data_IF_483211439644
#
_entry.id   IF_483211439644
#
_cell.length_a   1.000
_cell.length_b   1.000
_cell.length_c   1.000
_cell.angle_alpha   90.00
_cell.angle_beta   90.00
_cell.angle_gamma   90.00
#
_symmetry.space_group_name_H-M   'P 1'
#
loop_
_entity.id
_entity.type
_entity.pdbx_description
1 polymer ?
#
# COMPACT_ATOMS: atom_id res chain seq x y z
N UNK A 1 -10.70 10.98 22.97
CA UNK A 1 -11.08 11.22 21.54
C UNK A 1 -10.72 10.07 20.94
N UNK A 2 -12.14 9.47 20.94
CA UNK A 2 -12.20 7.65 20.67
C UNK A 2 -13.06 8.04 19.18
N UNK A 3 -11.81 8.06 18.00
CA UNK A 3 -12.47 8.01 16.72
C UNK A 3 -12.52 6.50 16.47
N UNK A 4 -14.23 6.11 16.68
CA UNK A 4 -14.89 4.27 16.58
C UNK A 4 -14.60 4.96 14.61
N UNK A 5 -14.00 4.72 13.81
CA UNK A 5 -14.03 4.15 12.56
C UNK A 5 -13.95 3.48 12.00
N UNK A 6 -14.98 2.32 11.83
CA UNK A 6 -15.45 1.09 10.78
C UNK A 6 -13.68 0.78 10.15
N UNK A 7 -13.42 0.06 10.48
CA UNK A 7 -12.27 -0.52 9.49
C UNK A 7 -12.89 -0.64 8.21
N UNK A 8 -12.88 0.22 7.29
CA UNK A 8 -13.56 0.54 5.98
C UNK A 8 -12.49 -0.43 5.20
N UNK A 9 -12.93 -1.58 4.39
CA UNK A 9 -12.48 -1.58 3.44
C UNK A 9 -11.87 -1.01 2.27
N UNK A 10 -12.36 0.55 1.99
CA UNK A 10 -11.88 1.59 1.56
C UNK A 10 -10.89 2.16 2.13
N UNK A 11 -10.55 2.34 3.09
CA UNK A 11 -9.65 2.89 3.76
C UNK A 11 -8.40 1.70 3.23
N UNK A 12 -8.02 0.44 3.50
CA UNK A 12 -7.04 -0.27 2.90
C UNK A 12 -7.05 0.07 1.73
N UNK A 13 -7.94 -0.16 0.58
CA UNK A 13 -8.20 0.06 -1.38
C UNK A 13 -7.21 1.34 -1.09
N UNK A 14 -7.18 2.44 -0.18
CA UNK A 14 -6.77 3.45 -0.37
C UNK A 14 -5.31 3.89 0.15
N UNK A 15 -4.71 2.89 0.91
CA UNK A 15 -3.58 2.87 1.47
C UNK A 15 -2.77 2.47 0.27
N UNK A 16 -3.41 0.83 -0.12
CA UNK A 16 -2.58 0.33 -1.28
C UNK A 16 -2.36 1.27 -2.47
N UNK A 17 -3.50 2.18 -3.05
CA UNK A 17 -3.38 2.81 -4.25
C UNK A 17 -2.61 3.78 -3.92
N UNK A 18 -2.11 4.25 -3.07
CA UNK A 18 -1.15 5.60 -2.40
C UNK A 18 0.59 4.73 -2.44
N UNK A 19 0.25 3.38 -1.73
CA UNK A 19 1.82 2.71 -2.14
C UNK A 19 2.49 1.90 -3.08
N UNK A 20 1.12 1.82 -4.00
CA UNK A 20 1.25 1.45 -5.59
C UNK A 20 2.00 2.79 -6.48
N UNK A 21 1.43 3.99 -6.68
CA UNK A 21 1.95 4.91 -6.60
C UNK A 21 3.05 5.09 -6.22
N UNK A 22 3.45 5.12 -5.25
CA UNK A 22 4.78 5.46 -4.39
C UNK A 22 6.05 3.80 -4.94
N UNK A 23 5.50 2.45 -5.18
CA UNK A 23 6.31 1.68 -5.81
C UNK A 23 6.51 2.38 -7.44
N UNK A 24 5.35 2.67 -8.22
CA UNK A 24 5.86 2.98 -9.41
C UNK A 24 7.02 3.88 -9.34
N UNK A 25 6.75 5.06 -8.66
CA UNK A 25 7.54 6.13 -8.95
C UNK A 25 8.80 5.92 -8.27
N UNK A 26 9.50 4.96 -7.18
CA UNK A 26 10.66 4.02 -7.07
C UNK A 26 10.98 3.75 -7.98
N UNK A 27 10.43 2.98 -9.07
CA UNK A 27 10.98 2.28 -10.15
C UNK A 27 11.93 3.40 -11.08
N UNK A 28 10.73 4.34 -11.30
CA UNK A 28 11.45 5.68 -12.48
C UNK A 28 12.30 5.97 -11.74
N UNK A 29 12.45 6.22 -10.68
CA UNK A 29 13.43 7.34 -9.87
C UNK A 29 14.52 6.47 -9.43
N UNK A 30 14.11 5.18 -9.10
CA UNK A 30 15.24 4.76 -8.07
C UNK A 30 15.46 3.33 -8.40
N UNK A 31 15.70 3.11 -9.12
CA UNK A 31 15.64 1.41 -9.99
C UNK A 31 16.31 0.67 -9.24
N UNK A 32 17.84 0.70 -8.68
CA UNK A 32 18.34 -0.26 -7.81
C UNK A 32 17.77 -0.18 -6.57
N UNK A 33 17.16 0.82 -6.02
CA UNK A 33 16.18 0.38 -4.84
C UNK A 33 14.95 0.15 -4.72
N UNK A 34 14.51 -0.35 -5.98
CA UNK A 34 13.16 -1.41 -6.12
C UNK A 34 12.82 -2.67 -5.51
N UNK A 35 13.59 -3.33 -4.73
CA UNK A 35 13.85 -3.95 -4.01
C UNK A 35 13.27 -4.01 -2.79
N UNK A 36 13.37 -2.29 -1.84
CA UNK A 36 12.89 -2.28 -0.61
C UNK A 36 11.40 -1.91 -0.38
N UNK A 37 10.46 -1.07 -1.53
CA UNK A 37 9.29 -1.08 -1.53
C UNK A 37 8.62 -2.55 -1.81
N UNK A 38 9.44 -3.74 -2.55
CA UNK A 38 9.02 -4.96 -3.16
C UNK A 38 7.79 -5.04 -1.68
N UNK A 39 8.79 -5.64 -0.58
CA UNK A 39 8.19 -6.48 0.36
C UNK A 39 7.05 -5.08 0.88
N UNK A 40 6.70 -3.85 0.75
CA UNK A 40 5.92 -3.16 1.59
C UNK A 40 5.00 -3.53 0.08
N UNK A 41 5.19 -3.10 -0.75
CA UNK A 41 3.41 -3.28 -1.91
C UNK A 41 3.12 -4.42 -1.24
N UNK A 42 3.83 -5.89 -1.76
CA UNK A 42 3.12 -6.89 -1.47
C UNK A 42 2.25 -7.18 -0.18
N UNK A 43 3.15 -5.94 1.23
CA UNK A 43 2.02 -6.66 2.64
C UNK A 43 0.65 -5.56 2.01
N UNK A 44 0.91 -4.28 1.22
CA UNK A 44 -0.17 -3.82 1.16
C UNK A 44 -1.01 -3.92 0.17
N UNK A 45 -1.15 -4.67 -1.11
CA UNK A 45 -1.24 -5.39 -1.58
C UNK A 45 -2.15 -6.74 -0.88
N UNK A 46 -1.56 -7.41 -0.50
CA UNK A 46 -1.92 -8.45 0.16
C UNK A 46 -3.42 -7.92 1.38
N UNK A 47 -3.22 -6.67 2.02
CA UNK A 47 -3.84 -6.06 3.00
C UNK A 47 -5.21 -5.81 2.05
N UNK A 48 -5.12 -5.01 0.85
CA UNK A 48 -6.41 -4.84 0.42
C UNK A 48 -6.79 -5.66 -0.64
N UNK A 49 -6.03 -6.76 -0.93
CA UNK A 49 -6.34 -8.19 -1.79
C UNK A 49 -7.12 -8.94 -0.61
N UNK A 50 -6.95 -9.04 0.57
CA UNK A 50 -7.45 -9.16 1.79
C UNK A 50 -8.89 -9.11 2.32
N UNK A 51 -10.06 -9.85 1.61
CA UNK A 51 -11.16 -9.98 1.78
C UNK A 51 -11.39 -10.71 3.18
N UNK A 52 -10.60 -10.60 3.96
CA UNK A 52 -10.61 -11.11 5.23
C UNK A 52 -9.84 -10.06 6.19
#
# INVERSE_FOLDING_TARGET
METTSKTSKATDWLLFLVFAVLFFTFIVYVDEWFWVPMPFMLTYLVKALNVI
#
